data_IF_284401450937
#
_entry.id   IF_284401450937
#
_cell.length_a   1.000
_cell.length_b   1.000
_cell.length_c   1.000
_cell.angle_alpha   90.00
_cell.angle_beta   90.00
_cell.angle_gamma   90.00
#
_symmetry.space_group_name_H-M   'P 1'
#
loop_
_entity.id
_entity.type
_entity.pdbx_description
1 polymer ?
#
# COMPACT_ATOMS: atom_id res chain seq x y z
N UNK A 1 -26.64 9.77 1.14
CA UNK A 1 -25.91 10.50 0.03
C UNK A 1 -24.82 10.36 -0.36
N UNK A 2 -24.40 10.05 -1.60
CA UNK A 2 -23.08 9.12 -1.69
C UNK A 2 -22.16 10.24 -0.86
N UNK A 3 -22.01 12.01 -1.73
CA UNK A 3 -20.98 13.10 -1.35
C UNK A 3 -20.83 13.09 0.36
N UNK A 4 -21.69 13.41 1.01
CA UNK A 4 -21.70 13.26 2.55
C UNK A 4 -21.01 11.85 2.74
N UNK A 5 -20.82 10.50 2.70
CA UNK A 5 -20.26 9.38 2.81
C UNK A 5 -18.66 9.56 2.41
N UNK A 6 -18.54 9.95 1.52
CA UNK A 6 -17.17 10.06 0.70
C UNK A 6 -16.05 11.40 1.64
N UNK A 7 -17.07 12.74 1.81
CA UNK A 7 -16.60 13.31 3.37
C UNK A 7 -16.38 12.93 4.15
N UNK A 8 -17.02 11.72 4.76
CA UNK A 8 -16.64 11.34 5.83
C UNK A 8 -15.84 9.83 5.65
N UNK A 9 -15.18 9.15 4.37
CA UNK A 9 -14.40 8.58 4.50
C UNK A 9 -12.98 9.36 4.41
N UNK A 10 -12.89 10.84 3.84
CA UNK A 10 -12.08 11.94 4.11
C UNK A 10 -11.36 12.12 5.58
N UNK A 11 -12.40 12.95 6.01
CA UNK A 11 -12.53 12.78 7.63
C UNK A 11 -11.99 11.82 8.30
N UNK A 12 -12.62 10.57 7.89
CA UNK A 12 -12.25 9.75 9.06
C UNK A 12 -10.61 8.94 8.81
N UNK A 13 -10.68 8.56 7.94
CA UNK A 13 -9.63 7.79 7.09
C UNK A 13 -8.00 8.79 7.19
N UNK A 14 -8.28 10.41 6.85
CA UNK A 14 -7.34 11.02 7.11
C UNK A 14 -6.89 11.12 8.33
N UNK A 15 -7.57 10.78 10.01
CA UNK A 15 -7.26 11.09 11.08
C UNK A 15 -6.46 9.50 11.39
N UNK A 16 -7.45 8.51 11.16
CA UNK A 16 -6.44 7.11 11.65
C UNK A 16 -5.31 6.89 10.89
N UNK A 17 -4.91 7.49 9.28
CA UNK A 17 -3.95 7.65 9.00
C UNK A 17 -2.52 8.13 9.67
N UNK A 18 -3.13 9.70 10.05
CA UNK A 18 -2.44 11.07 11.02
C UNK A 18 -1.81 10.04 11.83
N UNK A 19 -2.77 8.76 12.95
CA UNK A 19 -2.70 8.65 13.83
C UNK A 19 -1.68 6.90 14.15
N UNK A 20 -2.09 6.39 12.67
CA UNK A 20 -1.48 5.46 12.86
C UNK A 20 -2.72 4.00 13.29
N UNK A 21 -3.47 4.62 13.55
CA UNK A 21 -4.56 3.18 13.95
C UNK A 21 -5.29 3.03 12.30
N UNK A 22 -4.98 1.46 12.42
CA UNK A 22 -5.97 0.63 11.71
C UNK A 22 -7.69 0.70 11.92
N UNK A 23 -8.43 1.25 10.65
CA UNK A 23 -9.61 1.16 10.30
C UNK A 23 -10.26 0.18 10.44
N UNK A 24 -11.49 -0.55 10.28
CA UNK A 24 -12.15 -2.04 9.76
C UNK A 24 -13.14 -1.78 9.88
N UNK A 25 -13.54 -1.73 7.85
CA UNK A 25 -15.09 -1.30 7.99
C UNK A 25 -15.88 -3.06 8.22
N UNK A 26 -17.29 -2.34 9.12
CA UNK A 26 -18.44 -3.26 9.23
C UNK A 26 -18.86 -3.41 7.99
N UNK A 27 -18.89 -4.71 7.73
CA UNK A 27 -19.63 -5.14 6.23
C UNK A 27 -20.35 -6.02 7.11
N UNK A 28 -21.72 -6.24 6.73
CA UNK A 28 -23.16 -6.98 7.66
C UNK A 28 -23.57 -7.88 6.14
N UNK A 29 -23.17 -7.38 4.96
CA UNK A 29 -23.71 -7.75 3.76
C UNK A 29 -24.96 -7.57 3.51
N UNK A 30 -25.69 -6.10 3.99
CA UNK A 30 -26.70 -5.91 3.83
C UNK A 30 -26.61 -4.05 2.91
N UNK A 31 -26.56 -4.67 1.47
CA UNK A 31 -26.45 -3.39 1.03
C UNK A 31 -27.33 -2.41 0.89
N UNK A 32 -28.77 -2.64 0.92
CA UNK A 32 -29.99 -1.63 0.84
C UNK A 32 -30.96 -2.17 1.91
N UNK A 33 -31.37 -1.24 3.21
CA UNK A 33 -32.29 -1.22 3.88
C UNK A 33 -32.79 -0.57 4.18
N UNK A 34 -34.33 -0.57 3.96
CA UNK A 34 -35.73 1.12 4.96
C UNK A 34 -35.37 0.50 6.21
N UNK A 35 -34.78 0.18 6.81
CA UNK A 35 -35.01 -0.28 8.37
C UNK A 35 -33.44 0.03 9.12
N UNK A 36 -32.60 0.45 8.16
CA UNK A 36 -31.60 1.11 8.43
C UNK A 36 -30.23 0.34 8.61
N UNK A 37 -29.06 0.28 8.69
CA UNK A 37 -28.17 -0.22 8.69
C UNK A 37 -27.24 -1.13 7.74
N UNK A 38 -27.40 -0.11 6.48
CA UNK A 38 -27.21 -0.47 5.15
C UNK A 38 -25.36 -0.61 5.12
N UNK A 39 -24.91 -1.84 5.56
CA UNK A 39 -23.68 -1.50 5.60
C UNK A 39 -22.93 -2.36 4.44
N UNK A 40 -23.55 -2.97 3.80
CA UNK A 40 -23.26 -4.02 2.97
C UNK A 40 -22.07 -3.47 1.83
N UNK A 41 -20.52 -3.66 1.27
CA UNK A 41 -19.93 -3.07 0.54
C UNK A 41 -19.52 -3.91 -0.13
N UNK A 42 -18.99 -5.19 0.10
CA UNK A 42 -18.80 -6.65 -0.94
C UNK A 42 -20.26 -6.94 -1.41
N UNK A 43 -19.79 -7.28 -2.85
CA UNK A 43 -20.83 -8.42 -3.22
C UNK A 43 -20.26 -9.73 -3.18
N UNK A 44 -20.64 -10.83 -2.27
CA UNK A 44 -19.99 -11.66 -1.66
C UNK A 44 -20.67 -12.92 -3.13
N UNK A 45 -21.37 -12.62 -3.80
CA UNK A 45 -21.96 -13.60 -4.88
C UNK A 45 -21.11 -13.16 -6.60
N UNK A 46 -21.21 -11.82 -6.88
CA UNK A 46 -20.76 -11.38 -7.67
C UNK A 46 -19.19 -11.35 -8.02
N UNK A 47 -18.28 -11.46 -6.62
CA UNK A 47 -17.20 -10.61 -5.74
C UNK A 47 -16.97 -9.01 -6.77
N UNK A 48 -17.59 -8.47 -6.61
CA UNK A 48 -17.47 -7.55 -6.92
C UNK A 48 -18.15 -6.04 -5.50
N UNK A 49 -17.58 -5.17 -6.04
CA UNK A 49 -17.92 -3.69 -4.63
C UNK A 49 -19.20 -3.23 -5.05
N UNK A 50 -20.18 -2.70 -4.18
CA UNK A 50 -21.55 -2.72 -4.30
C UNK A 50 -21.56 -0.98 -4.82
N UNK A 51 -20.15 0.01 -4.19
CA UNK A 51 -19.88 1.54 -3.79
C UNK A 51 -18.09 1.15 -4.61
N UNK A 52 -18.07 1.10 -5.36
CA UNK A 52 -16.62 1.21 -5.82
C UNK A 52 -16.01 2.43 -5.57
N UNK A 53 -16.40 3.58 -6.04
CA UNK A 53 -16.04 4.91 -5.68
C UNK A 53 -16.02 5.62 -3.96
N UNK A 54 -16.66 4.72 -3.47
CA UNK A 54 -16.83 4.66 -1.98
C UNK A 54 -15.44 4.43 -1.12
N UNK A 55 -15.01 2.79 -1.93
CA UNK A 55 -13.68 1.79 -1.53
C UNK A 55 -12.67 2.55 -1.93
N UNK A 56 -12.68 2.84 -3.05
CA UNK A 56 -11.78 3.60 -3.79
C UNK A 56 -10.88 5.25 -3.21
N UNK A 57 -12.41 5.97 -2.63
CA UNK A 57 -12.30 6.85 -1.66
C UNK A 57 -10.80 6.56 -0.37
N UNK A 58 -11.18 5.71 0.17
CA UNK A 58 -10.46 5.00 1.02
C UNK A 58 -9.16 4.64 0.55
N UNK A 59 -9.06 4.01 -0.42
CA UNK A 59 -7.70 3.14 -0.67
C UNK A 59 -6.58 4.97 -0.96
N UNK A 60 -7.16 6.06 -1.52
CA UNK A 60 -6.61 7.15 -2.17
C UNK A 60 -6.26 7.99 -0.61
N UNK A 61 -7.38 7.63 0.24
CA UNK A 61 -6.83 8.54 1.55
C UNK A 61 -5.75 7.77 1.95
N UNK A 62 -5.79 6.89 1.93
CA UNK A 62 -4.71 5.69 2.77
C UNK A 62 -3.51 6.02 1.89
N UNK A 63 -3.38 6.40 0.74
CA UNK A 63 -2.37 6.36 -0.50
C UNK A 63 -2.05 5.03 -0.73
N UNK A 64 -2.98 3.81 -0.73
CA UNK A 64 -3.04 3.13 -1.43
C UNK A 64 -3.65 3.12 -3.11
N UNK A 65 -2.32 2.49 -3.88
CA UNK A 65 -2.35 2.48 -5.49
C UNK A 65 -2.90 1.23 -5.53
N UNK A 66 -4.33 0.99 -6.60
CA UNK A 66 -4.76 -0.43 -6.98
C UNK A 66 -3.70 -0.95 -7.79
N UNK A 67 -3.64 -2.57 -7.13
CA UNK A 67 -2.44 -3.50 -7.14
C UNK A 67 -2.76 -4.18 -8.81
N UNK A 68 -4.14 -3.42 -9.58
CA UNK A 68 -4.67 -4.51 -11.01
C UNK A 68 -3.70 -3.90 -12.22
N UNK A 69 -2.53 -3.30 -11.72
CA UNK A 69 -1.80 -2.97 -12.79
C UNK A 69 -0.22 -3.12 -12.75
N UNK A 70 -0.26 -4.13 -11.82
CA UNK A 70 1.42 -4.57 -10.74
C UNK A 70 1.65 -5.51 -11.97
N UNK A 71 2.34 -5.56 -13.21
CA UNK A 71 2.67 -6.74 -13.36
C UNK A 71 4.04 -6.69 -12.45
N UNK A 72 4.43 -7.98 -12.23
CA UNK A 72 5.70 -8.60 -11.02
C UNK A 72 7.12 -8.47 -12.19
N UNK A 73 8.26 -7.78 -11.58
CA UNK A 73 9.21 -8.73 -12.50
C UNK A 73 9.95 -8.98 -11.55
N UNK A 74 9.67 -10.26 -12.25
CA UNK A 74 10.36 -11.87 -11.52
C UNK A 74 12.33 -11.75 -11.53
N UNK A 75 12.67 -10.96 -12.09
CA UNK A 75 14.29 -10.94 -12.13
C UNK A 75 14.42 -10.08 -10.75
N UNK A 76 13.52 -9.49 -9.93
CA UNK A 76 13.70 -8.41 -9.03
C UNK A 76 14.75 -9.67 -7.90
N UNK A 77 15.54 -8.72 -7.34
CA UNK A 77 16.60 -9.30 -6.18
C UNK A 77 16.85 -8.19 -5.32
N UNK A 78 16.37 -8.19 -3.61
CA UNK A 78 16.65 -7.66 -2.95
C UNK A 78 17.40 -8.09 -1.92
N UNK A 79 18.56 -7.93 -1.70
CA UNK A 79 19.64 -8.56 -0.23
C UNK A 79 20.70 -7.56 0.12
N UNK A 80 21.18 -7.98 1.34
CA UNK A 80 20.40 -8.89 2.07
C UNK A 80 19.36 -8.47 2.99
N UNK A 81 18.70 -9.30 3.30
CA UNK A 81 17.49 -10.03 4.32
C UNK A 81 17.81 -10.67 4.98
N UNK A 82 17.67 -10.54 6.59
CA UNK A 82 18.03 -9.55 7.19
C UNK A 82 19.06 -8.62 6.95
N UNK A 83 19.11 -7.16 6.86
CA UNK A 83 19.86 -5.86 6.71
C UNK A 83 20.07 -4.92 8.02
N UNK A 84 21.32 -4.24 7.90
CA UNK A 84 21.79 -3.53 8.75
C UNK A 84 21.98 -2.24 8.07
N UNK A 85 23.38 -2.02 7.14
CA UNK A 85 23.34 -1.00 6.76
C UNK A 85 22.58 -0.54 5.38
N UNK A 86 22.88 -1.68 4.20
CA UNK A 86 22.32 -0.93 2.85
C UNK A 86 21.89 -2.20 2.67
N UNK A 87 21.02 -2.19 1.53
CA UNK A 87 20.47 -3.20 1.11
C UNK A 87 21.00 -2.57 -0.87
N UNK A 88 21.08 -3.53 -1.00
CA UNK A 88 21.17 -3.93 -3.06
C UNK A 88 19.86 -4.38 -3.69
N UNK A 89 19.56 -3.54 -5.05
CA UNK A 89 18.40 -4.05 -5.32
C UNK A 89 18.69 -4.36 -7.01
N UNK A 90 18.86 -5.09 -7.37
CA UNK A 90 19.03 -5.89 -8.91
C UNK A 90 17.71 -6.22 -10.02
N UNK A 91 17.31 -5.63 -11.03
CA UNK A 91 16.57 -6.24 -12.23
C UNK A 91 16.98 -6.25 -13.19
N UNK A 92 16.50 -7.37 -14.20
CA UNK A 92 16.67 -7.33 -15.69
C UNK A 92 15.92 -5.64 -16.28
N UNK A 93 15.14 -5.46 -16.00
CA UNK A 93 14.25 -4.12 -16.15
C UNK A 93 14.99 -3.08 -15.78
N UNK A 94 14.42 -2.16 -16.09
CA UNK A 94 15.05 -0.50 -15.32
C UNK A 94 14.08 -0.27 -14.18
N UNK A 95 15.42 0.26 -12.90
CA UNK A 95 15.10 0.32 -11.64
C UNK A 95 13.89 2.20 -11.87
N UNK A 96 13.23 2.31 -11.61
CA UNK A 96 12.59 3.87 -11.72
C UNK A 96 12.39 4.30 -9.91
N UNK A 97 12.14 3.31 -8.70
CA UNK A 97 12.47 4.05 -7.38
C UNK A 97 12.15 2.87 -6.48
N UNK A 98 12.68 3.52 -5.38
CA UNK A 98 12.41 2.47 -4.50
C UNK A 98 12.17 3.44 -3.29
N UNK A 99 10.90 2.79 -2.26
CA UNK A 99 10.19 3.33 -1.47
C UNK A 99 10.51 2.16 -0.44
N UNK A 100 10.68 3.09 0.89
CA UNK A 100 10.22 2.36 1.79
C UNK A 100 9.04 2.42 3.20
N UNK A 101 8.48 1.56 3.90
CA UNK A 101 7.39 2.09 4.29
C UNK A 101 7.50 1.36 5.58
N UNK A 102 7.03 1.70 6.83
CA UNK A 102 6.99 1.33 8.11
C UNK A 102 5.48 -0.06 7.93
N UNK A 103 5.43 -0.78 8.68
CA UNK A 103 4.28 -1.82 8.53
C UNK A 103 2.87 -1.25 9.00
N UNK A 104 2.49 0.28 9.12
CA UNK A 104 1.46 0.74 9.57
C UNK A 104 1.42 2.02 8.31
N UNK A 105 2.02 1.70 7.04
CA UNK A 105 1.96 2.13 6.02
C UNK A 105 2.63 3.75 6.02
N UNK A 106 3.38 4.26 6.81
CA UNK A 106 4.53 5.50 6.56
C UNK A 106 5.56 5.65 5.90
N UNK A 107 5.76 6.16 5.00
CA UNK A 107 6.29 6.54 3.90
C UNK A 107 8.14 6.81 4.93
N UNK A 108 9.11 6.26 4.78
CA UNK A 108 9.97 6.34 5.70
C UNK A 108 11.97 6.40 4.64
N UNK A 109 11.84 6.31 3.83
CA UNK A 109 12.65 6.49 2.51
C UNK A 109 11.87 6.80 1.61
N UNK A 110 12.65 7.34 0.73
CA UNK A 110 12.55 7.03 -0.99
C UNK A 110 13.56 7.60 -1.98
N UNK A 111 13.87 6.78 -2.89
CA UNK A 111 15.06 7.28 -3.57
C UNK A 111 14.51 6.88 -5.44
N UNK A 112 14.65 7.99 -5.67
CA UNK A 112 15.14 7.82 -8.06
C UNK A 112 16.46 7.31 -8.20
N UNK A 113 15.60 5.95 -9.24
CA UNK A 113 17.02 5.56 -9.48
C UNK A 113 16.91 5.50 -11.03
N UNK A 114 18.34 5.35 -11.76
CA UNK A 114 17.71 5.11 -13.15
C UNK A 114 19.43 3.79 -13.34
N UNK A 115 18.62 3.20 -14.37
CA UNK A 115 19.44 1.47 -14.27
C UNK A 115 19.12 0.46 -13.85
N UNK A 116 19.56 -1.01 -13.47
CA UNK A 116 19.35 -2.05 -13.41
C UNK A 116 20.08 -2.65 -12.27
N UNK A 117 20.60 -1.39 -11.41
CA UNK A 117 20.91 -1.65 -9.74
C UNK A 117 21.38 -0.56 -9.10
N UNK A 118 21.17 -0.70 -7.80
CA UNK A 118 20.61 0.46 -6.74
C UNK A 118 21.53 0.10 -5.30
N UNK A 119 21.64 1.18 -4.75
CA UNK A 119 22.30 0.61 -3.73
C UNK A 119 22.02 2.04 -2.43
N UNK A 120 21.30 1.70 -1.53
CA UNK A 120 20.30 1.90 -0.57
C UNK A 120 20.66 1.89 0.72
N UNK A 121 21.08 3.37 1.47
CA UNK A 121 21.29 3.20 2.95
C UNK A 121 20.04 3.22 3.57
N UNK A 122 20.50 2.52 4.49
CA UNK A 122 19.10 2.27 5.62
C UNK A 122 19.31 2.31 7.06
N UNK A 123 20.53 2.60 7.26
CA UNK A 123 21.32 2.82 8.77
C UNK A 123 20.77 3.86 9.87
N UNK A 124 19.53 4.69 8.97
CA UNK A 124 18.98 5.83 9.90
C UNK A 124 17.98 5.47 9.96
N UNK A 125 17.28 4.21 10.38
CA UNK A 125 15.87 3.84 10.23
C UNK A 125 16.30 3.10 11.42
N UNK A 126 15.06 2.61 12.50
CA UNK A 126 15.11 1.91 13.32
C UNK A 126 15.34 0.47 13.18
N UNK A 127 15.79 -0.57 14.12
CA UNK A 127 15.55 -2.00 14.18
C UNK A 127 14.32 -2.51 14.04
N UNK A 128 13.84 -3.07 12.71
CA UNK A 128 12.12 -3.70 12.87
C UNK A 128 11.99 -4.30 11.50
N UNK A 129 10.58 -4.34 11.31
CA UNK A 129 10.46 -4.49 10.07
C UNK A 129 9.41 -4.00 9.18
N UNK A 130 10.12 -3.70 7.69
CA UNK A 130 9.20 -3.05 7.21
C UNK A 130 9.34 -3.32 5.50
N UNK A 131 8.13 -2.80 4.42
CA UNK A 131 7.42 -3.39 3.24
C UNK A 131 8.63 -1.47 2.47
N UNK A 132 9.80 -2.82 1.84
CA UNK A 132 9.97 -2.01 0.18
C UNK A 132 9.31 -2.16 -0.72
N UNK A 133 9.29 -1.14 -1.30
CA UNK A 133 8.40 -0.98 -2.55
C UNK A 133 9.33 -0.93 -3.83
N UNK A 134 9.70 -1.47 -4.66
CA UNK A 134 9.99 -1.37 -5.65
C UNK A 134 9.57 -0.91 -7.12
N UNK A 135 9.77 0.09 -7.91
CA UNK A 135 9.31 0.07 -9.10
C UNK A 135 10.12 -0.43 -10.03
N UNK A 136 9.82 -0.71 -10.99
CA UNK A 136 10.73 -0.59 -12.11
C UNK A 136 9.99 -0.43 -13.17
N UNK A 137 10.29 0.10 -15.18
CA UNK A 137 9.90 0.12 -15.84
C UNK A 137 8.35 -0.94 -16.51
N UNK A 138 8.62 -2.36 -15.41
CA UNK A 138 7.38 -3.77 -16.08
C UNK A 138 6.89 -3.14 -15.01
N UNK A 139 6.89 -2.82 -13.71
CA UNK A 139 6.22 -3.67 -12.52
C UNK A 139 6.68 -3.37 -11.12
N UNK A 140 5.96 -3.32 -10.29
CA UNK A 140 6.26 -2.84 -8.80
C UNK A 140 5.99 -4.25 -8.21
N UNK A 141 7.13 -4.03 -7.13
CA UNK A 141 7.00 -5.80 -6.35
C UNK A 141 7.58 -4.91 -4.71
N UNK A 142 7.04 -5.30 -4.12
CA UNK A 142 6.68 -5.40 -2.30
C UNK A 142 7.59 -6.34 -1.49
N UNK A 143 8.35 -6.39 -1.01
CA UNK A 143 9.63 -7.38 -0.27
C UNK A 143 9.41 -6.85 1.08
N UNK A 144 9.46 -7.92 2.06
CA UNK A 144 9.30 -7.56 3.59
C UNK A 144 10.98 -7.68 3.86
N UNK A 145 11.19 -6.20 4.72
CA UNK A 145 12.53 -6.19 4.68
C UNK A 145 13.07 -6.65 6.21
N UNK A 146 13.51 -6.96 6.72
CA UNK A 146 14.30 -6.76 8.54
C UNK A 146 15.40 -6.49 8.77
N UNK A 147 15.20 -5.73 9.08
CA UNK A 147 16.30 -4.44 10.25
C UNK A 147 17.04 -4.84 11.20
N UNK A 148 18.14 -5.03 11.24
CA UNK A 148 18.85 -5.64 12.46
C UNK A 148 19.62 -4.66 13.08
#
# INVERSE_FOLDING_TARGET
NQEDRLKWVEAYYSVTKEYGMPAVLWDNNVFKSNKGEAHGHFNREELTWYDRPFIQKIMDVLGIQDVDNISIDYSLSVGPNPASNNIYVSADNELQNITIYTTSGARVLYKEISGNNAEVGISMLNKGIYNAVVKTEYGVNVIKLILK
#
